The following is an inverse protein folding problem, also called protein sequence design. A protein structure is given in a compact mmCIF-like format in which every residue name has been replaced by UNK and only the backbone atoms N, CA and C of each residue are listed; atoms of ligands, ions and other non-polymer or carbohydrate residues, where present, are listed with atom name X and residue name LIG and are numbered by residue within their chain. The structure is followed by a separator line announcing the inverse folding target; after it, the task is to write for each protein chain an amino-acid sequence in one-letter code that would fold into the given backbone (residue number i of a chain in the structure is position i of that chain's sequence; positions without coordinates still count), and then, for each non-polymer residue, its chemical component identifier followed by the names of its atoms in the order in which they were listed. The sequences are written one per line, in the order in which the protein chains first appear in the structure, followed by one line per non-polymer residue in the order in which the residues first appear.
data_IF_912444567450
#
_entry.id   IF_912444567450
#
_cell.length_a   1.000
_cell.length_b   1.000
_cell.length_c   1.000
_cell.angle_alpha   90.00
_cell.angle_beta   90.00
_cell.angle_gamma   90.00
#
_symmetry.space_group_name_H-M   'P 1'
#
loop_
_entity.id
_entity.type
_entity.pdbx_description
1 polymer ?
#
# COMPACT_ATOMS: atom_id res chain seq x y z
N UNK A 1 -15.54 -30.96 -9.04
CA UNK A 1 -14.51 -30.31 -7.94
C UNK A 1 -15.34 -29.72 -6.48
N UNK A 2 -16.53 -30.00 -6.24
CA UNK A 2 -16.80 -29.87 -4.86
C UNK A 2 -17.11 -31.41 -4.29
N UNK A 3 -17.38 -32.40 -5.06
CA UNK A 3 -17.21 -33.27 -4.45
C UNK A 3 -15.75 -33.81 -3.79
N UNK A 4 -14.58 -33.08 -4.37
CA UNK A 4 -13.21 -33.37 -3.86
C UNK A 4 -13.28 -32.50 -2.71
N UNK A 5 -13.26 -31.16 -2.65
CA UNK A 5 -12.68 -30.34 -1.53
C UNK A 5 -14.37 -29.60 -1.24
N UNK A 6 -15.37 -29.87 -1.43
CA UNK A 6 -16.62 -29.57 -0.74
C UNK A 6 -16.80 -27.98 -0.67
N UNK A 7 -17.34 -27.54 0.19
CA UNK A 7 -17.85 -26.60 0.65
C UNK A 7 -16.29 -25.30 0.56
N UNK A 8 -15.42 -25.79 0.47
CA UNK A 8 -14.03 -25.21 0.87
C UNK A 8 -13.30 -24.84 -0.88
N UNK A 9 -14.25 -25.43 -1.66
CA UNK A 9 -14.16 -25.53 -3.10
C UNK A 9 -13.99 -24.01 -3.70
N UNK A 10 -12.78 -23.24 -4.47
CA UNK A 10 -12.75 -22.31 -5.61
C UNK A 10 -13.74 -22.01 -6.16
N UNK A 11 -14.13 -21.21 -6.41
CA UNK A 11 -15.30 -21.26 -7.29
C UNK A 11 -15.05 -20.85 -8.72
N UNK A 12 -16.06 -21.81 -9.68
CA UNK A 12 -15.36 -21.90 -11.49
C UNK A 12 -14.57 -21.38 -11.83
N UNK A 13 -14.99 -19.59 -11.88
CA UNK A 13 -14.47 -18.74 -12.45
C UNK A 13 -12.30 -18.34 -12.21
N UNK A 14 -12.50 -18.33 -10.90
CA UNK A 14 -11.40 -18.40 -9.98
C UNK A 14 -10.66 -19.49 -10.83
N UNK A 15 -10.96 -21.29 -11.16
CA UNK A 15 -10.15 -22.10 -11.58
C UNK A 15 -9.70 -21.78 -13.25
N UNK A 16 -10.73 -21.19 -13.90
CA UNK A 16 -10.75 -20.75 -15.02
C UNK A 16 -9.47 -19.85 -15.74
N UNK A 17 -10.21 -19.03 -14.84
CA UNK A 17 -8.78 -17.80 -15.04
C UNK A 17 -7.45 -18.08 -14.40
N UNK A 18 -7.17 -19.70 -13.32
CA UNK A 18 -5.85 -19.71 -13.38
C UNK A 18 -5.54 -20.84 -14.57
N UNK A 19 -6.16 -21.65 -15.07
CA UNK A 19 -5.82 -22.43 -16.03
C UNK A 19 -5.10 -21.93 -17.47
N UNK A 20 -6.28 -20.25 -17.45
CA UNK A 20 -5.98 -19.49 -18.93
C UNK A 20 -4.24 -19.36 -18.58
N UNK A 21 -4.26 -18.86 -17.63
CA UNK A 21 -2.94 -17.92 -16.96
C UNK A 21 -1.93 -19.27 -17.02
N UNK A 22 -1.90 -20.60 -16.50
CA UNK A 22 -0.69 -21.66 -16.95
C UNK A 22 -0.69 -22.01 -18.19
N UNK A 23 -1.53 -21.82 -19.16
CA UNK A 23 -1.45 -22.39 -20.58
C UNK A 23 -0.67 -21.20 -20.87
N UNK A 24 -0.83 -19.66 -20.49
CA UNK A 24 -0.03 -18.54 -20.69
C UNK A 24 1.47 -18.86 -20.59
N UNK A 25 1.77 -19.84 -19.56
CA UNK A 25 3.23 -20.36 -19.34
C UNK A 25 3.39 -19.58 -17.63
N UNK A 26 2.24 -18.95 -17.32
CA UNK A 26 2.60 -18.78 -15.89
C UNK A 26 2.80 -20.05 -14.92
N UNK A 27 4.20 -20.36 -14.33
CA UNK A 27 4.45 -22.18 -13.71
C UNK A 27 4.26 -21.55 -11.86
N UNK A 28 4.89 -20.47 -11.91
CA UNK A 28 4.58 -19.45 -10.39
C UNK A 28 3.32 -19.24 -9.82
N UNK A 29 3.22 -20.61 -8.84
CA UNK A 29 1.86 -20.80 -7.73
C UNK A 29 1.87 -19.72 -6.48
N UNK A 30 3.19 -18.87 -6.33
CA UNK A 30 2.99 -17.83 -5.36
C UNK A 30 1.92 -16.42 -5.96
N UNK A 31 1.48 -15.93 -5.01
CA UNK A 31 0.88 -14.69 -5.52
C UNK A 31 2.25 -13.64 -5.77
N UNK A 32 1.82 -13.02 -7.46
CA UNK A 32 2.41 -11.95 -7.48
C UNK A 32 2.30 -10.71 -6.11
N UNK A 33 3.61 -10.01 -6.06
CA UNK A 33 3.13 -8.96 -5.47
C UNK A 33 2.17 -8.20 -5.80
N UNK A 34 0.79 -7.88 -5.05
CA UNK A 34 -0.37 -6.65 -6.03
C UNK A 34 -0.08 -5.53 -6.26
N UNK A 35 0.05 -5.05 -7.32
CA UNK A 35 -0.41 -3.87 -7.87
C UNK A 35 -1.36 -3.10 -7.19
N UNK A 36 -0.82 -3.11 -5.56
CA UNK A 36 -1.81 -1.82 -4.76
C UNK A 36 -0.59 -1.08 -4.88
N UNK A 37 -0.93 -0.06 -4.21
CA UNK A 37 -0.64 1.46 -3.79
C UNK A 37 1.19 1.27 -3.00
N UNK A 38 1.71 1.26 -4.60
CA UNK A 38 3.57 1.12 -4.42
C UNK A 38 3.75 2.39 -3.53
N UNK A 39 4.44 1.95 -2.55
CA UNK A 39 5.74 2.90 -1.86
C UNK A 39 5.89 4.64 -2.43
N UNK A 40 4.76 5.40 -2.81
CA UNK A 40 4.64 6.08 -4.06
C UNK A 40 4.10 7.32 -3.77
N UNK A 41 3.65 7.40 -2.81
CA UNK A 41 3.12 9.18 -2.04
C UNK A 41 4.29 9.87 -0.88
N UNK A 42 5.33 9.00 -0.55
CA UNK A 42 6.17 9.14 0.44
C UNK A 42 8.12 9.54 -0.35
N UNK A 43 7.91 10.39 -1.06
CA UNK A 43 9.20 10.31 -1.50
C UNK A 43 10.06 10.80 -0.26
N UNK A 44 11.68 10.22 -0.21
CA UNK A 44 12.04 10.47 1.42
C UNK A 44 12.72 11.78 1.35
N UNK A 45 12.96 12.73 0.43
CA UNK A 45 12.71 14.37 0.56
C UNK A 45 11.76 14.64 1.53
N UNK A 46 10.39 14.23 1.33
CA UNK A 46 9.44 14.94 1.51
C UNK A 46 9.60 14.61 2.95
N UNK A 47 9.24 12.80 3.64
CA UNK A 47 9.40 12.19 4.74
C UNK A 47 10.71 13.45 5.49
N UNK A 48 11.83 13.69 5.24
CA UNK A 48 12.99 14.25 5.99
C UNK A 48 12.51 15.70 5.81
N UNK A 49 11.67 16.32 4.79
CA UNK A 49 11.48 17.73 5.25
C UNK A 49 10.35 17.55 6.03
N UNK A 50 9.30 17.13 6.22
CA UNK A 50 8.38 16.80 7.45
C UNK A 50 8.86 16.31 9.15
N UNK A 51 10.17 15.52 8.86
CA UNK A 51 10.39 15.42 10.24
C UNK A 51 11.49 16.64 10.91
N UNK A 52 12.21 17.41 9.44
CA UNK A 52 12.76 18.52 9.70
C UNK A 52 11.80 19.84 10.88
N UNK A 53 10.93 20.04 10.40
CA UNK A 53 9.33 20.86 10.43
C UNK A 53 8.98 20.82 11.92
N UNK A 54 9.11 19.58 12.10
CA UNK A 54 8.81 19.06 13.41
C UNK A 54 9.05 19.04 14.28
N UNK A 55 11.03 18.43 14.36
CA UNK A 55 11.87 18.97 14.89
C UNK A 55 12.18 20.29 15.17
N UNK A 56 12.10 21.29 14.83
CA UNK A 56 11.90 22.49 14.49
C UNK A 56 11.00 23.22 15.78
N UNK A 57 9.52 22.94 15.13
CA UNK A 57 8.15 22.98 15.95
C UNK A 57 7.46 21.69 16.63
N UNK A 58 7.80 22.02 17.61
CA UNK A 58 7.25 20.33 18.65
C UNK A 58 6.00 20.69 18.24
N UNK A 59 5.05 21.77 18.52
CA UNK A 59 3.81 22.01 18.71
C UNK A 59 2.80 22.36 17.48
N UNK A 60 3.35 21.95 16.00
CA UNK A 60 2.70 21.93 15.18
C UNK A 60 1.86 21.10 14.75
N UNK A 61 0.81 21.60 14.20
CA UNK A 61 -0.17 20.93 13.26
C UNK A 61 -0.11 20.42 12.10
N UNK A 62 -1.12 19.66 11.89
CA UNK A 62 -1.05 18.52 10.34
C UNK A 62 -1.29 19.55 9.73
N UNK A 63 -2.46 20.30 9.59
CA UNK A 63 -3.02 21.10 8.82
C UNK A 63 -1.83 22.00 8.47
N UNK A 64 -0.94 23.01 9.67
CA UNK A 64 0.58 23.72 9.33
C UNK A 64 1.38 23.42 7.86
N UNK A 65 1.70 21.86 8.69
CA UNK A 65 2.78 21.21 7.78
C UNK A 65 2.67 20.48 6.09
N UNK A 66 1.12 20.67 6.20
CA UNK A 66 0.70 20.74 4.89
C UNK A 66 0.87 21.93 3.77
N UNK A 67 0.16 22.89 4.22
CA UNK A 67 0.70 24.73 4.05
C UNK A 67 1.75 24.40 3.56
N UNK A 68 3.44 24.48 4.75
CA UNK A 68 4.31 24.72 4.55
C UNK A 68 5.17 24.26 3.88
N UNK A 69 4.75 22.83 3.70
CA UNK A 69 5.48 21.89 2.36
C UNK A 69 4.69 21.35 1.03
N UNK A 70 3.18 22.35 1.33
CA UNK A 70 2.57 22.28 -0.05
C UNK A 70 2.58 20.71 -0.45
N UNK A 71 1.80 20.04 0.44
CA UNK A 71 1.60 18.49 0.16
C UNK A 71 0.02 17.97 0.69
N UNK A 72 -0.23 16.88 -0.18
CA UNK A 72 -1.63 17.11 0.62
C UNK A 72 -1.75 16.42 2.29
N UNK A 73 -2.87 17.16 2.60
CA UNK A 73 -3.20 16.48 4.08
C UNK A 73 -3.31 14.83 4.37
N UNK A 74 -3.54 14.32 3.18
CA UNK A 74 -3.02 12.66 3.39
C UNK A 74 -1.87 11.93 3.44
N UNK A 75 -1.19 13.38 2.86
CA UNK A 75 0.40 12.62 3.00
C UNK A 75 0.63 12.83 4.14
N UNK A 76 0.82 13.46 4.94
CA UNK A 76 0.98 13.88 6.06
C UNK A 76 0.82 12.93 7.63
N UNK A 77 -0.74 12.67 6.81
CA UNK A 77 -1.44 11.54 8.20
C UNK A 77 -0.97 9.92 7.90
N UNK A 78 -0.43 9.76 6.52
CA UNK A 78 0.51 8.45 6.29
C UNK A 78 1.88 8.74 6.74
N UNK A 79 2.15 9.37 7.54
CA UNK A 79 3.64 9.78 7.92
C UNK A 79 4.18 8.72 9.07
N UNK A 80 4.75 7.50 9.33
CA UNK A 80 4.80 6.45 10.34
C UNK A 80 5.36 7.18 11.66
N UNK A 81 6.24 8.53 10.97
CA UNK A 81 6.68 8.95 12.64
C UNK A 81 5.59 9.62 13.48
N UNK A 82 4.84 9.86 13.21
CA UNK A 82 3.45 10.76 13.81
C UNK A 82 2.49 9.59 14.84
N UNK A 83 3.05 8.24 14.31
CA UNK A 83 2.28 7.41 15.34
C UNK A 83 3.17 6.85 16.32
N UNK A 84 4.23 7.18 16.73
CA UNK A 84 5.03 6.86 17.44
C UNK A 84 5.78 8.25 18.37
N UNK A 85 4.85 9.28 18.46
CA UNK A 85 5.04 10.53 19.65
C UNK A 85 3.77 10.43 20.00
#
# INVERSE_FOLDING_TARGET
MIEVYGQQCVVRCTIFRWCQRYEAGRVNIKDLPCPGQAHFVTNSATILAVNEVIRQNRRITTPEIAVELSISKGTVHHNPEKAWL
#
